data_IF_846953469771
#
_entry.id   IF_846953469771
#
_cell.length_a   1.000
_cell.length_b   1.000
_cell.length_c   1.000
_cell.angle_alpha   90.00
_cell.angle_beta   90.00
_cell.angle_gamma   90.00
#
_symmetry.space_group_name_H-M   'P 1'
#
loop_
_entity.id
_entity.type
_entity.pdbx_description
1 polymer ?
#
# COMPACT_ATOMS: atom_id res chain seq x y z
N UNK A 1 39.60 -2.35 39.71
CA UNK A 1 38.23 -1.54 39.92
C UNK A 1 37.13 -1.92 39.53
N UNK A 2 36.06 -2.76 40.42
CA UNK A 2 34.99 -3.64 40.16
C UNK A 2 33.68 -2.42 39.75
N UNK A 3 33.28 -2.40 38.68
CA UNK A 3 32.08 -1.46 38.67
C UNK A 3 31.00 -2.58 38.75
N UNK A 4 30.20 -2.84 39.60
CA UNK A 4 29.00 -4.02 39.74
C UNK A 4 27.97 -3.43 39.01
N UNK A 5 27.39 -3.95 38.32
CA UNK A 5 25.70 -3.68 37.03
C UNK A 5 25.17 -4.13 37.86
N UNK A 6 23.97 -3.33 38.60
CA UNK A 6 22.73 -3.09 39.55
C UNK A 6 21.93 -4.22 37.70
N UNK A 7 21.64 -5.50 37.89
CA UNK A 7 20.53 -5.54 37.00
C UNK A 7 19.31 -5.51 37.45
N UNK A 8 18.44 -4.30 36.17
CA UNK A 8 16.97 -4.52 36.51
C UNK A 8 16.28 -5.40 35.78
N UNK A 9 15.21 -5.37 36.83
CA UNK A 9 14.41 -6.73 36.13
C UNK A 9 13.36 -6.52 35.04
N UNK A 10 13.59 -7.60 34.24
CA UNK A 10 12.77 -7.51 32.87
C UNK A 10 11.20 -7.24 32.76
N UNK A 11 10.58 -7.15 33.93
CA UNK A 11 9.36 -7.14 33.78
C UNK A 11 8.58 -5.92 33.62
N UNK A 12 9.43 -4.66 34.37
CA UNK A 12 8.91 -3.41 34.12
C UNK A 12 8.94 -2.47 32.84
N UNK A 13 10.21 -3.09 32.00
CA UNK A 13 10.50 -2.87 30.54
C UNK A 13 9.07 -3.16 29.64
N UNK A 14 8.46 -4.00 29.59
CA UNK A 14 7.32 -4.45 28.81
C UNK A 14 6.02 -3.54 29.04
N UNK A 15 5.92 -2.90 30.14
CA UNK A 15 5.11 -1.84 30.24
C UNK A 15 4.32 -0.69 29.53
N UNK A 16 5.70 0.24 28.95
CA UNK A 16 6.31 0.97 28.40
C UNK A 16 5.90 1.00 27.27
N UNK A 17 5.81 -0.17 26.77
CA UNK A 17 5.95 -0.33 25.04
C UNK A 17 4.29 -0.38 24.53
N UNK A 18 3.16 -0.32 25.64
CA UNK A 18 1.58 -0.23 24.78
C UNK A 18 1.46 1.17 24.99
N UNK A 19 2.02 2.24 25.41
CA UNK A 19 1.62 3.70 25.49
C UNK A 19 2.23 4.51 24.82
N UNK A 20 3.44 4.33 24.00
CA UNK A 20 4.35 5.01 23.21
C UNK A 20 4.27 4.72 21.71
N UNK A 21 3.81 4.79 20.78
CA UNK A 21 4.13 4.63 19.24
C UNK A 21 5.25 4.67 18.33
N UNK A 22 6.16 5.42 19.24
CA UNK A 22 6.94 6.14 18.90
C UNK A 22 8.33 4.99 18.58
N UNK A 23 8.68 3.81 19.57
CA UNK A 23 9.78 3.05 19.42
C UNK A 23 9.30 1.74 19.29
N UNK A 24 9.59 0.94 17.90
CA UNK A 24 9.41 -0.60 18.07
C UNK A 24 9.00 -1.24 16.54
N UNK A 25 9.61 -0.42 15.86
CA UNK A 25 9.83 -1.11 14.35
C UNK A 25 11.14 -0.02 13.94
N UNK A 26 12.47 -0.50 14.08
CA UNK A 26 13.70 -0.05 13.59
C UNK A 26 13.47 -0.59 11.80
N UNK A 27 12.76 0.39 11.07
CA UNK A 27 12.70 0.17 9.38
C UNK A 27 14.40 0.03 9.01
N UNK A 28 14.61 -1.01 8.91
CA UNK A 28 15.63 -1.37 8.01
C UNK A 28 15.85 -0.21 6.94
N UNK A 29 16.23 0.61 6.45
CA UNK A 29 16.84 1.60 6.03
C UNK A 29 17.59 0.15 4.70
N UNK A 30 16.90 0.20 3.69
CA UNK A 30 17.64 -0.50 2.68
C UNK A 30 18.40 0.99 2.07
N UNK A 31 19.34 1.05 2.06
CA UNK A 31 19.96 2.39 1.55
C UNK A 31 20.30 1.86 0.53
N UNK A 32 19.40 1.60 -0.86
CA UNK A 32 19.74 1.28 -1.92
C UNK A 32 20.58 2.09 -3.06
N UNK A 33 21.80 1.38 -2.33
CA UNK A 33 23.03 1.82 -2.77
C UNK A 33 23.33 1.90 -4.45
N UNK A 34 22.82 2.74 -5.52
CA UNK A 34 22.97 2.67 -6.64
C UNK A 34 21.48 2.08 -7.79
N UNK A 35 20.54 3.61 -7.72
CA UNK A 35 19.25 3.20 -8.48
C UNK A 35 19.86 4.44 -9.82
N UNK A 36 19.98 3.22 -10.62
CA UNK A 36 20.40 3.96 -11.99
C UNK A 36 19.20 4.31 -12.42
N UNK A 37 18.70 5.62 -12.35
CA UNK A 37 17.41 6.11 -12.63
C UNK A 37 16.31 5.34 -12.33
N UNK A 38 16.07 4.23 -11.46
CA UNK A 38 15.36 3.69 -10.97
C UNK A 38 14.99 4.58 -9.41
N UNK A 39 13.88 4.23 -9.26
CA UNK A 39 13.01 4.90 -8.18
C UNK A 39 13.48 4.00 -6.93
N UNK A 40 13.32 4.72 -5.55
CA UNK A 40 13.53 3.80 -4.42
C UNK A 40 12.61 2.70 -3.60
N UNK A 41 12.62 1.68 -3.48
CA UNK A 41 12.00 0.19 -3.03
C UNK A 41 10.50 0.83 -2.53
N UNK A 42 10.60 1.51 -1.69
CA UNK A 42 9.55 2.03 -1.03
C UNK A 42 8.81 2.72 -1.71
N UNK A 43 8.97 3.74 -2.57
CA UNK A 43 7.48 3.99 -3.51
C UNK A 43 7.53 3.59 -4.82
N UNK A 44 8.06 2.46 -4.70
CA UNK A 44 7.74 1.22 -6.00
C UNK A 44 6.78 0.37 -5.32
N UNK A 45 7.00 0.44 -3.71
CA UNK A 45 5.81 -0.42 -3.21
C UNK A 45 4.33 0.44 -3.49
N UNK A 46 4.54 2.14 -2.86
CA UNK A 46 3.40 2.66 -3.04
C UNK A 46 2.40 2.73 -4.53
N UNK A 47 3.24 2.50 -5.74
CA UNK A 47 2.55 2.06 -7.06
C UNK A 47 1.85 0.98 -6.56
N UNK A 48 2.68 0.30 -6.88
CA UNK A 48 2.07 -1.21 -6.49
C UNK A 48 0.71 -1.31 -6.04
N UNK A 49 0.99 -0.87 -4.67
CA UNK A 49 -0.44 -1.13 -3.43
C UNK A 49 -1.60 -0.09 -4.63
N UNK A 50 -0.91 0.87 -5.16
CA UNK A 50 -2.16 2.14 -5.45
C UNK A 50 -2.44 1.76 -6.87
N UNK A 51 -1.81 1.01 -7.56
CA UNK A 51 -2.05 0.07 -8.42
C UNK A 51 -3.14 -1.32 -8.33
N UNK A 52 -3.28 -2.03 -6.98
CA UNK A 52 -4.00 -2.97 -6.92
C UNK A 52 -5.32 -2.49 -6.13
N UNK A 53 -5.13 -1.35 -5.07
CA UNK A 53 -6.14 -0.65 -4.75
C UNK A 53 -7.61 -0.54 -6.42
N UNK A 54 -6.74 0.65 -6.55
CA UNK A 54 -7.41 1.24 -8.55
C UNK A 54 -8.27 0.17 -9.02
N UNK A 55 -7.40 -0.93 -8.98
CA UNK A 55 -8.15 -2.21 -10.02
C UNK A 55 -9.17 -2.80 -8.85
N UNK A 56 -8.53 -3.10 -7.76
CA UNK A 56 -9.77 -3.55 -6.36
C UNK A 56 -11.43 -2.32 -6.72
N UNK A 57 -11.20 -1.35 -6.31
CA UNK A 57 -12.38 -0.27 -6.26
C UNK A 57 -13.15 -0.93 -8.18
N UNK A 58 -12.13 -0.82 -9.09
CA UNK A 58 -12.63 -0.85 -10.06
C UNK A 58 -14.01 -2.29 -10.60
N UNK A 59 -13.62 -3.07 -9.78
CA UNK A 59 -14.41 -4.15 -9.66
C UNK A 59 -15.23 -4.19 -9.25
N UNK A 60 -15.28 -3.50 -7.89
CA UNK A 60 -16.34 -3.12 -6.87
C UNK A 60 -17.42 -2.15 -7.53
N UNK A 61 -17.37 -1.81 -8.62
CA UNK A 61 -17.99 -0.47 -9.66
C UNK A 61 -18.63 -1.42 -10.58
N UNK A 62 -17.71 -2.19 -11.01
CA UNK A 62 -18.11 -3.55 -11.43
C UNK A 62 -19.53 -4.06 -11.40
N UNK A 63 -19.67 -4.81 -9.90
CA UNK A 63 -20.16 -5.52 -8.74
C UNK A 63 -21.83 -4.59 -8.86
N UNK A 64 -21.45 -3.59 -8.55
CA UNK A 64 -22.47 -2.44 -8.28
C UNK A 64 -23.09 -2.13 -10.05
N UNK A 65 -22.33 -1.91 -10.76
CA UNK A 65 -23.01 -2.30 -12.04
C UNK A 65 -24.04 -2.68 -12.33
N UNK A 66 -23.48 -4.20 -12.28
CA UNK A 66 -23.93 -5.81 -12.94
C UNK A 66 -25.35 -5.88 -11.91
N UNK A 67 -25.40 -5.24 -10.51
CA UNK A 67 -26.82 -4.99 -9.87
C UNK A 67 -27.54 -4.21 -10.26
N UNK A 68 -27.30 -2.96 -10.65
CA UNK A 68 -28.46 -1.91 -11.41
C UNK A 68 -28.56 -2.27 -12.33
N UNK A 69 -28.15 -3.20 -13.65
CA UNK A 69 -28.33 -4.03 -14.60
C UNK A 69 -29.72 -5.35 -14.05
N UNK A 70 -29.18 -5.86 -13.06
CA UNK A 70 -30.13 -6.80 -13.03
C UNK A 70 -31.68 -5.98 -12.33
N UNK A 71 -31.40 -4.96 -11.90
CA UNK A 71 -32.69 -4.23 -11.49
C UNK A 71 -33.61 -3.16 -12.86
N UNK A 72 -32.90 -3.51 -14.06
CA UNK A 72 -33.29 -2.35 -15.30
C UNK A 72 -33.21 -1.24 -15.12
N UNK A 73 -32.42 -0.78 -14.29
CA UNK A 73 -31.45 0.80 -14.55
C UNK A 73 -30.16 0.90 -15.03
N UNK A 74 -30.46 0.60 -16.34
CA UNK A 74 -29.25 0.61 -17.00
C UNK A 74 -28.51 2.21 -17.71
N UNK A 75 -29.09 2.77 -17.76
CA UNK A 75 -28.06 4.55 -17.11
C UNK A 75 -27.49 4.49 -16.20
N UNK A 76 -27.80 3.79 -14.82
CA UNK A 76 -27.19 4.12 -13.80
C UNK A 76 -25.93 3.30 -13.89
N UNK A 77 -26.02 1.75 -14.21
CA UNK A 77 -25.02 0.83 -14.56
C UNK A 77 -23.82 1.23 -15.76
N UNK A 78 -24.37 2.22 -16.61
CA UNK A 78 -23.49 2.34 -17.77
C UNK A 78 -22.37 3.18 -16.93
N UNK A 79 -23.41 4.40 -16.14
CA UNK A 79 -21.96 5.27 -15.67
C UNK A 79 -21.33 4.62 -14.21
N UNK A 80 -21.89 3.75 -13.83
CA UNK A 80 -20.74 2.82 -13.23
C UNK A 80 -19.79 1.97 -13.68
N UNK A 81 -20.15 1.41 -14.64
CA UNK A 81 -19.25 1.04 -15.72
C UNK A 81 -18.19 1.84 -16.31
N UNK A 82 -18.66 3.46 -16.77
CA UNK A 82 -17.45 4.42 -17.24
C UNK A 82 -16.40 4.40 -16.06
N UNK A 83 -17.02 4.38 -14.57
CA UNK A 83 -16.32 4.71 -13.62
C UNK A 83 -15.01 3.39 -13.33
N UNK A 84 -15.79 1.84 -13.25
CA UNK A 84 -14.86 1.04 -13.63
C UNK A 84 -13.59 1.32 -14.12
N UNK A 85 -14.21 1.41 -15.56
CA UNK A 85 -13.27 1.68 -16.82
C UNK A 85 -12.19 2.54 -16.55
N UNK A 86 -12.55 3.77 -15.97
CA UNK A 86 -11.53 5.05 -15.53
C UNK A 86 -10.60 4.09 -14.34
N UNK A 87 -11.12 3.69 -13.51
CA UNK A 87 -10.27 2.79 -12.34
C UNK A 87 -9.08 2.31 -12.73
N UNK A 88 -9.44 0.76 -13.79
CA UNK A 88 -8.91 0.39 -14.77
C UNK A 88 -7.65 0.53 -15.21
N UNK A 89 -8.19 2.00 -16.40
CA UNK A 89 -6.85 2.49 -16.84
C UNK A 89 -5.72 3.17 -15.92
N UNK A 90 -6.87 3.52 -14.88
CA UNK A 90 -5.44 4.49 -14.33
C UNK A 90 -4.72 3.29 -13.42
N UNK A 91 -5.02 1.94 -12.97
CA UNK A 91 -4.54 0.64 -12.66
C UNK A 91 -3.76 0.16 -13.07
N UNK A 92 -3.58 0.41 -14.41
CA UNK A 92 -2.73 -0.45 -15.63
C UNK A 92 -1.48 1.04 -15.88
N UNK A 93 -1.86 2.27 -15.75
CA UNK A 93 -1.11 3.36 -15.82
C UNK A 93 0.24 3.01 -14.87
N UNK A 94 -0.13 3.00 -13.34
CA UNK A 94 0.33 2.24 -12.44
C UNK A 94 1.17 1.61 -12.30
N UNK A 95 0.72 0.49 -12.95
CA UNK A 95 1.46 -0.80 -13.36
C UNK A 95 2.76 -0.83 -14.65
N UNK A 96 2.02 0.45 -15.83
CA UNK A 96 3.33 0.87 -16.46
C UNK A 96 4.80 1.27 -15.35
N UNK A 97 3.85 2.72 -14.86
CA UNK A 97 4.87 3.22 -14.13
C UNK A 97 6.00 2.24 -13.33
N UNK A 98 5.46 1.46 -12.86
CA UNK A 98 6.25 0.19 -11.90
C UNK A 98 7.14 -0.31 -13.09
N UNK A 99 7.20 -0.39 -14.24
CA UNK A 99 7.65 -1.35 -15.08
C UNK A 99 8.90 -0.13 -15.59
N UNK A 100 8.85 0.62 -15.57
CA UNK A 100 9.65 1.93 -16.08
C UNK A 100 10.52 2.09 -15.05
N UNK A 101 10.05 3.03 -13.72
CA UNK A 101 10.89 2.87 -12.57
C UNK A 101 11.43 1.92 -11.29
N UNK A 102 10.64 0.81 -11.55
CA UNK A 102 10.97 0.57 -10.33
C UNK A 102 11.15 -1.71 -10.60
N UNK A 103 11.53 -1.80 -12.13
CA UNK A 103 11.71 -3.03 -12.76
C UNK A 103 13.11 -3.46 -12.36
N UNK A 104 13.98 -4.05 -11.87
CA UNK A 104 15.16 -4.33 -12.11
C UNK A 104 15.31 -5.52 -13.14
#
# INVERSE_FOLDING_TARGET
MNTSRTVLPNTILFLVSLFNPILGLAETTDIDTTTDGLWKTADCKKVSEHAGALLYLSVELLKKADAERKKGKENQSDELNKGAMFLSQLSANAAKTFEVFCKR
#
